data_IF_497524383070
#
_entry.id   IF_497524383070
#
_cell.length_a   1.000
_cell.length_b   1.000
_cell.length_c   1.000
_cell.angle_alpha   90.00
_cell.angle_beta   90.00
_cell.angle_gamma   90.00
#
_symmetry.space_group_name_H-M   'P 1'
#
loop_
_entity.id
_entity.type
_entity.pdbx_description
1 polymer ?
#
# COMPACT_ATOMS: atom_id res chain seq x y z
N UNK A 1 1.93 9.37 -13.33
CA UNK A 1 1.12 8.90 -14.14
C UNK A 1 0.99 9.03 -15.04
N UNK A 2 0.65 7.87 -16.29
CA UNK A 2 0.64 7.90 -18.01
C UNK A 2 -0.42 7.39 -18.69
N UNK A 3 -0.36 7.82 -19.84
CA UNK A 3 -1.68 7.55 -20.80
C UNK A 3 -1.73 6.78 -22.02
N UNK A 4 -2.22 5.91 -22.12
CA UNK A 4 -1.92 4.64 -23.74
C UNK A 4 -2.09 5.96 -24.72
N UNK A 5 -0.98 6.19 -25.47
CA UNK A 5 -1.07 6.63 -26.86
C UNK A 5 -0.97 5.40 -28.36
N UNK A 6 -0.75 4.27 -27.74
CA UNK A 6 -0.61 2.79 -28.87
C UNK A 6 -0.38 1.92 -28.67
N UNK A 7 -0.99 0.76 -29.39
CA UNK A 7 -0.89 -0.64 -28.78
C UNK A 7 -0.05 -1.18 -30.23
N UNK A 8 0.73 -2.08 -30.12
CA UNK A 8 1.31 -2.94 -31.02
C UNK A 8 0.80 -4.43 -30.75
N UNK A 9 0.27 -5.02 -31.92
CA UNK A 9 -0.80 -6.27 -31.62
C UNK A 9 0.34 -7.75 -31.86
N UNK A 10 -0.08 -8.56 -31.52
CA UNK A 10 0.47 -9.94 -31.95
C UNK A 10 0.48 -9.99 -33.39
N UNK A 11 1.74 -10.52 -33.94
CA UNK A 11 1.41 -10.87 -35.58
C UNK A 11 0.34 -11.81 -36.31
N UNK A 12 -0.17 -12.52 -35.08
CA UNK A 12 -1.19 -13.66 -34.95
C UNK A 12 -2.21 -13.00 -35.15
N UNK A 13 -3.12 -11.57 -34.47
CA UNK A 13 -3.83 -10.96 -34.28
C UNK A 13 -4.66 -10.97 -35.57
N UNK A 14 -5.86 -11.87 -35.71
CA UNK A 14 -6.76 -11.19 -36.45
C UNK A 14 -7.11 -9.53 -36.83
N UNK A 15 -7.30 -8.98 -38.32
CA UNK A 15 -7.68 -8.17 -38.53
C UNK A 15 -8.87 -7.71 -37.66
N UNK A 16 -9.12 -6.33 -37.37
CA UNK A 16 -10.13 -5.20 -37.03
C UNK A 16 -10.79 -5.19 -38.08
N UNK A 17 -12.13 -5.53 -37.36
CA UNK A 17 -13.27 -5.70 -38.37
C UNK A 17 -14.33 -4.92 -38.40
N UNK A 18 -14.14 -3.95 -37.60
CA UNK A 18 -14.65 -2.34 -37.44
C UNK A 18 -16.22 -2.58 -37.34
N UNK A 19 -16.80 -3.92 -36.78
CA UNK A 19 -18.21 -3.83 -36.94
C UNK A 19 -18.43 -3.93 -35.92
N UNK A 20 -17.78 -3.47 -34.50
CA UNK A 20 -18.45 -3.77 -33.41
C UNK A 20 -17.97 -2.26 -32.43
N UNK A 21 -18.61 -1.93 -31.47
CA UNK A 21 -18.01 -1.10 -30.64
C UNK A 21 -16.51 -0.57 -29.89
N UNK A 22 -15.75 -2.29 -30.16
CA UNK A 22 -14.24 -2.36 -29.55
C UNK A 22 -13.93 -3.78 -30.40
N UNK A 23 -12.16 -3.20 -30.45
CA UNK A 23 -11.93 -4.44 -31.02
C UNK A 23 -11.29 -5.70 -30.02
N UNK A 24 -12.31 -6.82 -29.80
CA UNK A 24 -11.51 -7.79 -29.09
C UNK A 24 -10.36 -8.78 -29.30
N UNK A 25 -9.38 -8.24 -28.43
CA UNK A 25 -8.08 -9.00 -28.69
C UNK A 25 -7.99 -10.65 -28.48
N UNK A 26 -7.73 -11.22 -29.52
CA UNK A 26 -7.44 -12.62 -29.07
C UNK A 26 -6.02 -13.25 -28.43
N UNK A 27 -5.20 -12.19 -28.83
CA UNK A 27 -3.57 -12.49 -28.31
C UNK A 27 -3.17 -11.39 -27.51
N UNK A 28 -2.10 -11.53 -26.01
CA UNK A 28 -1.85 -10.08 -25.47
C UNK A 28 -0.95 -9.58 -26.71
N UNK A 29 -0.96 -7.87 -26.84
CA UNK A 29 -0.13 -6.94 -27.60
C UNK A 29 1.21 -7.84 -27.02
N UNK A 30 2.11 -7.24 -28.28
CA UNK A 30 3.54 -6.98 -27.58
C UNK A 30 4.28 -6.01 -27.40
N UNK A 31 3.43 -4.99 -27.31
CA UNK A 31 3.42 -3.71 -26.40
C UNK A 31 2.67 -2.58 -26.24
N UNK A 32 2.28 -1.98 -25.40
CA UNK A 32 1.36 -0.79 -25.09
C UNK A 32 2.60 -0.07 -25.13
N UNK A 33 1.72 1.49 -25.96
CA UNK A 33 3.00 2.53 -26.30
C UNK A 33 2.49 3.57 -24.93
N UNK A 34 3.23 4.10 -24.28
CA UNK A 34 2.62 4.91 -23.02
C UNK A 34 3.18 6.46 -23.33
N UNK A 35 2.77 7.42 -22.77
CA UNK A 35 3.07 8.68 -22.32
C UNK A 35 2.89 9.39 -20.96
N UNK A 36 3.80 10.04 -20.51
CA UNK A 36 3.40 10.51 -19.24
C UNK A 36 2.34 11.70 -19.44
N UNK A 37 1.54 11.92 -18.55
CA UNK A 37 1.00 12.75 -18.34
C UNK A 37 1.10 14.45 -18.37
N UNK A 38 0.68 15.29 -19.55
CA UNK A 38 1.13 16.57 -19.64
C UNK A 38 1.23 17.51 -18.04
N UNK A 39 2.33 18.33 -17.93
CA UNK A 39 2.57 18.65 -16.42
C UNK A 39 3.09 17.71 -15.64
N UNK A 40 2.91 16.44 -15.65
CA UNK A 40 3.50 15.67 -14.93
C UNK A 40 5.05 15.23 -15.10
N UNK A 41 5.92 15.39 -14.73
CA UNK A 41 7.18 14.67 -14.82
C UNK A 41 7.72 13.98 -14.14
N UNK A 42 7.50 12.83 -13.78
CA UNK A 42 7.53 11.52 -12.11
C UNK A 42 9.36 11.58 -12.31
N UNK A 43 10.11 12.63 -11.71
CA UNK A 43 11.69 12.05 -11.63
C UNK A 43 11.94 10.70 -11.15
N UNK A 44 11.11 9.71 -9.95
CA UNK A 44 11.19 9.21 -9.58
C UNK A 44 10.59 7.76 -9.51
N UNK A 45 9.45 7.88 -10.67
CA UNK A 45 9.05 6.56 -10.72
C UNK A 45 9.02 5.99 -12.23
N UNK A 46 8.96 6.90 -12.84
CA UNK A 46 9.44 6.48 -14.34
C UNK A 46 11.10 6.06 -14.58
N UNK A 47 11.66 6.46 -13.85
CA UNK A 47 13.46 7.08 -14.19
C UNK A 47 14.13 5.44 -14.11
N UNK A 48 13.15 4.53 -13.44
CA UNK A 48 13.78 2.93 -13.60
C UNK A 48 13.76 2.06 -14.92
N UNK A 49 12.61 2.99 -15.97
CA UNK A 49 12.29 2.61 -16.69
C UNK A 49 13.31 3.44 -17.85
N UNK A 50 13.85 2.54 -18.46
CA UNK A 50 15.24 2.96 -19.47
C UNK A 50 15.29 3.45 -20.45
N UNK A 51 14.13 3.19 -20.89
CA UNK A 51 13.34 3.93 -22.08
C UNK A 51 12.94 5.35 -21.90
N UNK A 52 12.64 5.65 -20.47
CA UNK A 52 11.73 7.16 -19.93
C UNK A 52 12.99 8.13 -19.82
N UNK A 53 14.20 7.32 -19.61
CA UNK A 53 15.27 8.00 -18.96
C UNK A 53 16.11 8.51 -19.83
N UNK A 54 15.72 7.59 -20.92
CA UNK A 54 16.54 8.20 -22.49
C UNK A 54 16.28 9.10 -23.30
N UNK A 55 14.54 8.97 -23.38
CA UNK A 55 13.85 10.15 -24.02
C UNK A 55 12.94 11.19 -24.03
N UNK A 56 12.71 11.13 -22.13
CA UNK A 56 11.90 11.87 -21.50
C UNK A 56 9.97 11.81 -22.28
N UNK A 57 9.57 10.60 -22.91
CA UNK A 57 8.69 10.59 -24.01
C UNK A 57 8.04 9.47 -23.91
N UNK A 58 7.17 9.11 -24.42
CA UNK A 58 6.38 8.05 -25.14
C UNK A 58 7.32 6.73 -25.02
N UNK A 59 7.07 5.77 -24.50
CA UNK A 59 7.91 4.92 -23.67
C UNK A 59 6.99 3.20 -24.22
N UNK A 60 7.98 1.98 -24.15
CA UNK A 60 6.84 1.32 -24.37
C UNK A 60 6.84 0.14 -23.16
N UNK A 61 5.30 -0.59 -22.87
CA UNK A 61 5.35 -1.09 -21.97
C UNK A 61 4.86 -2.66 -22.66
N UNK A 62 5.94 -3.69 -22.16
CA UNK A 62 5.86 -5.29 -22.77
C UNK A 62 4.97 -5.96 -21.33
N UNK A 63 4.03 -6.64 -21.91
CA UNK A 63 3.71 -8.11 -21.32
C UNK A 63 4.55 -8.46 -20.11
N UNK A 64 4.51 -8.82 -19.09
CA UNK A 64 5.52 -9.38 -17.95
C UNK A 64 4.89 -10.52 -17.19
N UNK A 65 5.25 -11.57 -16.81
CA UNK A 65 4.57 -12.82 -16.21
C UNK A 65 5.02 -12.01 -15.15
N UNK A 66 3.73 -13.23 -14.23
CA UNK A 66 3.70 -13.11 -12.44
C UNK A 66 4.38 -13.85 -11.86
N UNK A 67 4.44 -13.42 -10.40
CA UNK A 67 4.91 -15.08 -9.83
C UNK A 67 4.14 -16.03 -9.93
N UNK A 68 4.95 -17.13 -9.90
CA UNK A 68 4.25 -18.53 -10.28
C UNK A 68 3.41 -19.02 -9.14
N UNK A 69 2.00 -19.13 -9.91
CA UNK A 69 1.08 -19.60 -8.96
C UNK A 69 1.02 -21.40 -9.13
N UNK A 70 0.91 -22.00 -7.38
CA UNK A 70 0.67 -23.20 -7.40
C UNK A 70 -0.91 -23.55 -7.35
N UNK A 71 -1.45 -24.02 -8.30
CA UNK A 71 -2.92 -24.51 -8.16
C UNK A 71 -3.54 -25.85 -8.37
N UNK A 72 -3.44 -26.48 -7.47
CA UNK A 72 -4.16 -27.60 -7.69
C UNK A 72 -5.49 -27.64 -8.38
N UNK A 73 -5.59 -28.31 -9.37
CA UNK A 73 -6.67 -28.74 -9.94
C UNK A 73 -7.18 -29.67 -10.02
N UNK A 74 -8.64 -30.24 -10.00
CA UNK A 74 -8.65 -31.86 -10.40
C UNK A 74 -8.66 -32.45 -11.58
N UNK A 75 -7.91 -33.45 -11.15
CA UNK A 75 -7.71 -34.64 -12.33
C UNK A 75 -8.31 -35.43 -12.77
N UNK A 76 -8.49 -35.98 -13.97
CA UNK A 76 -9.53 -37.09 -14.30
C UNK A 76 -8.51 -38.43 -13.55
N UNK A 77 -9.01 -39.49 -12.85
CA UNK A 77 -8.80 -41.18 -12.34
C UNK A 77 -7.58 -40.98 -11.25
N UNK A 78 -7.11 -39.37 -10.64
CA UNK A 78 -5.75 -39.65 -9.78
C UNK A 78 -6.53 -38.60 -8.76
N UNK A 79 -7.42 -37.60 -8.56
CA UNK A 79 -7.85 -36.98 -7.63
C UNK A 79 -7.75 -35.91 -7.85
N UNK A 80 -6.11 -34.92 -7.82
CA UNK A 80 -5.83 -33.51 -7.93
C UNK A 80 -3.99 -33.70 -8.29
N UNK A 81 -4.26 -32.80 -8.94
CA UNK A 81 -2.47 -32.24 -9.38
C UNK A 81 -2.53 -30.90 -9.10
N UNK A 82 -1.25 -30.81 -8.60
CA UNK A 82 -0.61 -29.47 -8.51
C UNK A 82 0.05 -29.28 -10.12
N UNK A 83 -0.74 -27.42 -10.59
CA UNK A 83 -0.10 -27.25 -11.60
C UNK A 83 0.84 -25.95 -11.19
N UNK A 84 1.59 -25.98 -12.00
CA UNK A 84 2.53 -23.97 -12.02
C UNK A 84 1.82 -23.38 -13.33
N UNK A 85 1.00 -22.37 -12.86
CA UNK A 85 0.35 -21.94 -13.71
C UNK A 85 1.13 -20.05 -13.57
N UNK A 86 1.27 -19.48 -14.15
CA UNK A 86 1.86 -18.00 -15.07
C UNK A 86 0.84 -17.34 -15.67
N UNK A 87 0.42 -15.98 -14.71
CA UNK A 87 -0.02 -15.02 -15.59
C UNK A 87 0.76 -14.25 -16.33
N UNK A 88 0.11 -13.85 -17.67
CA UNK A 88 1.54 -12.71 -18.34
C UNK A 88 0.28 -11.71 -18.55
N UNK A 89 0.88 -10.84 -18.12
CA UNK A 89 -0.05 -9.49 -18.61
C UNK A 89 0.71 -7.93 -18.85
N UNK A 90 0.45 -7.27 -19.30
CA UNK A 90 0.72 -5.66 -19.49
C UNK A 90 0.93 -5.28 -18.05
N UNK A 91 1.62 -4.83 -17.45
CA UNK A 91 2.06 -4.38 -15.68
C UNK A 91 1.46 -2.91 -15.76
N UNK A 92 0.07 -2.77 -16.15
CA UNK A 92 -0.75 -1.18 -16.31
C UNK A 92 -1.93 -1.66 -15.37
N UNK A 93 -2.08 -0.68 -14.29
CA UNK A 93 -3.31 -0.77 -13.49
C UNK A 93 -4.30 0.65 -13.28
N UNK A 94 -5.55 0.76 -13.20
CA UNK A 94 -5.96 2.08 -13.08
C UNK A 94 -5.30 2.76 -11.68
N UNK A 95 -4.72 3.78 -11.66
CA UNK A 95 -4.35 4.41 -10.46
C UNK A 95 -4.67 5.35 -9.70
N UNK A 96 -6.17 5.96 -10.15
CA UNK A 96 -6.90 6.48 -9.95
C UNK A 96 -7.47 6.20 -8.43
N UNK A 97 -8.11 4.99 -8.20
CA UNK A 97 -8.48 4.86 -7.47
C UNK A 97 -8.01 3.42 -6.33
N UNK A 98 -7.25 3.21 -5.58
CA UNK A 98 -6.84 1.93 -4.88
C UNK A 98 -7.50 1.49 -3.59
N UNK A 99 -7.57 0.38 -3.74
CA UNK A 99 -7.91 -0.31 -2.46
C UNK A 99 -7.05 -0.17 -1.41
N UNK A 100 -7.00 -0.55 -0.08
CA UNK A 100 -6.38 -0.46 1.00
C UNK A 100 -4.99 -1.74 0.81
N UNK A 101 -6.10 -2.68 0.54
CA UNK A 101 -5.06 -4.36 0.36
C UNK A 101 -4.24 -3.67 -0.88
N UNK A 102 -4.28 -3.30 -1.48
CA UNK A 102 -3.67 -2.75 -3.08
C UNK A 102 -1.98 -2.02 -2.47
N UNK A 103 -2.59 -1.26 -2.15
CA UNK A 103 -1.63 -0.56 -1.34
C UNK A 103 -0.84 -0.53 -0.05
N UNK A 104 -0.75 -1.97 0.18
CA UNK A 104 -0.39 -2.62 1.11
C UNK A 104 1.83 -2.69 0.84
N UNK A 105 2.20 -2.16 1.90
CA UNK A 105 3.77 -2.52 1.26
C UNK A 105 4.72 -1.04 0.56
N UNK A 106 3.47 -0.51 -0.22
CA UNK A 106 3.49 0.62 -1.12
C UNK A 106 3.82 1.41 -0.04
N UNK A 107 4.74 2.83 -0.53
CA UNK A 107 4.51 4.61 0.17
C UNK A 107 4.06 4.85 -1.25
N UNK A 108 3.30 5.95 -0.72
CA UNK A 108 3.00 7.18 -2.17
C UNK A 108 3.84 8.19 -2.04
N UNK A 109 4.79 8.08 -1.66
CA UNK A 109 6.00 9.10 -1.95
C UNK A 109 5.28 10.70 -1.96
N UNK A 110 5.79 11.58 -3.09
CA UNK A 110 5.58 12.28 -3.77
C UNK A 110 3.53 12.75 -4.46
N UNK A 111 3.03 11.37 -3.77
CA UNK A 111 1.59 11.64 -4.69
C UNK A 111 0.62 11.82 -3.96
N UNK A 112 -0.39 12.86 -4.11
CA UNK A 112 -1.52 13.47 -3.67
C UNK A 112 -2.49 12.27 -3.68
N UNK A 113 -2.49 11.24 -2.95
CA UNK A 113 -3.71 10.64 -2.85
C UNK A 113 -4.34 11.16 -1.54
N UNK A 114 -5.82 10.79 -1.96
CA UNK A 114 -6.54 11.12 -0.86
C UNK A 114 -7.71 9.66 -0.37
N UNK A 115 -7.75 9.62 0.98
CA UNK A 115 -8.59 8.56 1.68
C UNK A 115 -9.84 8.82 1.96
N UNK A 116 -10.41 7.51 1.07
CA UNK A 116 -12.12 7.56 1.10
C UNK A 116 -12.55 6.43 2.43
N UNK A 117 -12.63 7.03 3.49
CA UNK A 117 -12.85 6.30 4.74
C UNK A 117 -14.61 5.69 5.45
N UNK A 118 -15.13 5.62 4.18
CA UNK A 118 -16.30 5.53 3.54
C UNK A 118 -17.01 3.77 4.12
N UNK A 119 -17.75 3.81 5.74
CA UNK A 119 -17.19 2.27 6.21
C UNK A 119 -18.12 1.16 4.76
N UNK A 120 -18.01 0.19 5.14
CA UNK A 120 -18.47 -0.64 3.81
C UNK A 120 -19.16 -1.65 4.38
N UNK A 121 -20.61 -2.10 3.56
CA UNK A 121 -21.37 -2.90 4.68
C UNK A 121 -20.81 -3.66 5.73
N UNK A 122 -19.92 -4.63 5.80
CA UNK A 122 -19.28 -5.68 6.44
C UNK A 122 -17.96 -4.70 7.88
N UNK A 123 -18.08 -2.94 8.09
CA UNK A 123 -17.38 -2.53 8.76
C UNK A 123 -15.74 -2.29 8.69
N UNK A 124 -15.26 -1.55 8.85
CA UNK A 124 -13.53 -1.16 8.22
C UNK A 124 -13.14 -1.44 9.28
N UNK A 125 -11.94 -3.01 8.90
CA UNK A 125 -11.24 -3.75 9.64
C UNK A 125 -9.71 -2.40 9.86
N UNK A 126 -9.69 -2.88 11.60
CA UNK A 126 -9.00 -1.43 11.92
C UNK A 126 -7.30 -2.10 11.61
N UNK A 127 -7.13 -3.01 11.20
CA UNK A 127 -5.72 -2.98 10.18
C UNK A 127 -5.69 -1.84 8.87
N UNK A 128 -7.09 -1.85 8.18
CA UNK A 128 -7.07 -1.18 7.05
C UNK A 128 -6.57 0.44 7.49
N UNK A 129 -6.93 1.20 8.68
CA UNK A 129 -6.57 2.35 9.06
C UNK A 129 -5.02 2.75 9.29
N UNK A 130 -4.34 1.48 9.58
CA UNK A 130 -3.20 1.46 10.01
C UNK A 130 -2.26 1.33 8.72
N UNK A 131 -2.77 0.32 7.66
CA UNK A 131 -2.46 0.01 6.82
C UNK A 131 -2.47 1.88 5.50
N UNK A 132 -3.85 2.74 5.52
CA UNK A 132 -3.52 3.68 4.88
C UNK A 132 -2.87 4.57 5.51
N UNK A 133 -2.84 4.80 7.00
CA UNK A 133 -2.04 6.07 7.62
C UNK A 133 -0.59 5.74 7.14
N UNK A 134 0.04 4.67 7.43
CA UNK A 134 1.96 4.41 7.37
C UNK A 134 2.23 4.46 5.71
N UNK A 135 1.30 4.69 4.47
CA UNK A 135 1.78 5.06 3.28
C UNK A 135 1.94 6.18 3.18
N UNK A 136 1.48 7.15 3.92
CA UNK A 136 2.19 8.79 3.92
C UNK A 136 3.40 8.82 4.26
N UNK A 137 4.53 9.58 3.88
CA UNK A 137 5.88 9.80 4.67
C UNK A 137 5.75 10.95 5.95
N UNK A 138 4.69 11.67 5.56
CA UNK A 138 4.73 12.89 6.83
C UNK A 138 2.94 12.93 6.72
N UNK A 139 2.42 13.24 8.06
CA UNK A 139 0.93 13.46 8.53
C UNK A 139 0.36 14.61 8.04
N UNK A 140 1.07 15.95 7.37
CA UNK A 140 0.65 16.79 6.69
C UNK A 140 -0.54 16.20 5.03
N UNK A 141 0.27 15.08 4.16
CA UNK A 141 0.29 14.46 3.18
C UNK A 141 -0.91 14.15 3.33
N UNK A 142 -1.51 13.62 4.88
CA UNK A 142 -2.93 13.07 4.78
C UNK A 142 -4.15 13.54 4.63
N UNK A 143 -4.88 13.52 3.45
CA UNK A 143 -6.07 14.32 3.32
C UNK A 143 -6.68 13.01 3.17
N UNK A 144 -7.77 13.56 3.65
CA UNK A 144 -9.58 12.73 3.63
C UNK A 144 -10.36 13.41 2.80
N UNK A 145 -10.89 12.69 1.86
CA UNK A 145 -11.75 12.86 1.15
C UNK A 145 -13.11 13.48 1.72
N UNK A 146 -13.24 13.22 2.77
CA UNK A 146 -14.82 13.07 3.73
C UNK A 146 -14.42 13.90 4.79
N UNK A 147 -14.94 14.61 5.67
CA UNK A 147 -14.46 14.74 7.28
C UNK A 147 -15.10 13.52 7.81
N UNK A 148 -14.68 13.16 8.74
CA UNK A 148 -14.18 12.20 10.17
C UNK A 148 -15.93 12.65 10.55
N UNK A 149 -15.80 13.22 11.19
CA UNK A 149 -17.04 14.10 11.57
C UNK A 149 -17.60 15.07 11.14
N UNK A 150 -18.73 15.36 11.59
CA UNK A 150 -19.76 16.78 10.63
C UNK A 150 -19.71 17.50 11.70
N UNK A 151 -19.89 17.46 13.32
CA UNK A 151 -20.03 18.41 14.10
C UNK A 151 -19.06 18.18 15.34
N UNK A 152 -18.63 19.22 16.09
CA UNK A 152 -17.92 19.05 16.99
C UNK A 152 -18.15 18.16 18.17
N UNK A 153 -19.52 18.13 18.58
CA UNK A 153 -20.43 17.37 19.24
C UNK A 153 -19.72 15.82 19.12
N UNK A 154 -19.85 15.19 17.58
CA UNK A 154 -19.59 14.05 17.27
C UNK A 154 -17.91 13.83 17.56
N UNK A 155 -17.93 14.79 17.24
CA UNK A 155 -15.99 14.53 17.70
C UNK A 155 -15.68 14.44 19.57
N UNK A 156 -16.14 14.99 19.99
CA UNK A 156 -15.98 15.15 21.54
C UNK A 156 -16.84 12.97 21.78
N UNK A 157 -18.08 12.82 20.85
CA UNK A 157 -18.36 11.68 21.79
C UNK A 157 -17.39 10.67 21.27
N UNK A 158 -16.75 10.67 20.51
CA UNK A 158 -15.83 10.01 19.69
C UNK A 158 -14.87 9.90 20.58
N UNK A 159 -13.82 11.02 20.97
CA UNK A 159 -13.22 10.59 22.20
C UNK A 159 -13.82 10.27 23.45
N UNK A 160 -14.49 10.67 23.86
CA UNK A 160 -15.04 10.14 25.40
C UNK A 160 -14.64 8.57 25.03
N UNK A 161 -15.66 8.05 24.13
CA UNK A 161 -15.61 6.51 24.04
C UNK A 161 -14.18 5.80 23.32
N UNK A 162 -13.69 6.52 23.09
CA UNK A 162 -12.03 6.10 22.81
C UNK A 162 -11.34 6.22 24.33
N UNK A 163 -11.75 7.45 25.27
CA UNK A 163 -11.01 7.55 26.88
C UNK A 163 -11.83 6.24 27.52
N UNK A 164 -12.71 6.23 27.77
CA UNK A 164 -13.71 4.99 27.98
C UNK A 164 -13.27 3.60 27.77
N UNK A 165 -12.90 3.23 26.76
CA UNK A 165 -12.00 2.32 26.35
C UNK A 165 -10.58 1.63 26.26
N UNK A 166 -10.18 3.27 26.34
CA UNK A 166 -8.55 3.06 26.95
C UNK A 166 -8.24 2.84 28.35
N UNK A 167 -9.30 2.69 29.22
CA UNK A 167 -9.52 2.43 30.35
C UNK A 167 -8.91 1.35 30.54
N UNK A 168 -7.89 0.89 31.38
CA UNK A 168 -7.14 -0.41 31.89
C UNK A 168 -8.42 -1.08 32.85
N UNK A 169 -8.31 -2.56 32.29
CA UNK A 169 -9.27 -3.09 33.79
C UNK A 169 -8.35 -3.52 34.98
N UNK A 170 -9.08 -3.44 36.00
CA UNK A 170 -9.01 -3.46 37.25
C UNK A 170 -7.80 -3.89 37.40
N UNK A 171 -7.72 -5.42 37.07
CA UNK A 171 -6.32 -6.51 37.35
C UNK A 171 -5.21 -5.68 36.03
N UNK A 172 -5.62 -5.35 34.96
CA UNK A 172 -3.95 -4.99 34.15
C UNK A 172 -3.64 -3.84 35.02
N UNK A 173 -4.86 -2.73 35.57
CA UNK A 173 -4.23 -1.68 36.09
C UNK A 173 -3.23 -1.81 37.87
N UNK A 174 -3.71 -2.97 38.39
CA UNK A 174 -2.93 -3.62 39.13
C UNK A 174 -1.56 -3.77 39.18
N UNK A 175 -1.51 -4.86 37.99
CA UNK A 175 -0.43 -5.60 37.38
C UNK A 175 0.43 -4.33 36.36
N UNK A 176 0.27 -3.57 36.17
CA UNK A 176 0.79 -2.43 35.75
C UNK A 176 1.36 -1.58 37.18
N UNK A 177 0.86 -1.56 38.16
CA UNK A 177 1.55 -0.48 39.46
C UNK A 177 2.21 -1.82 39.72
N UNK A 178 2.07 -2.99 39.87
CA UNK A 178 3.41 -4.25 40.36
C UNK A 178 4.70 -3.97 39.21
N UNK A 179 4.33 -3.75 38.12
CA UNK A 179 5.45 -3.69 37.35
C UNK A 179 6.29 -2.36 37.35
N UNK A 180 5.46 -1.12 37.52
CA UNK A 180 5.96 -0.11 37.79
C UNK A 180 6.73 -0.07 38.74
N UNK A 181 6.17 -0.48 40.25
CA UNK A 181 6.98 -0.78 41.47
C UNK A 181 8.38 -1.91 41.31
N UNK A 182 8.20 -2.41 40.51
CA UNK A 182 9.14 -3.44 40.44
C UNK A 182 10.56 -2.94 39.76
N UNK A 183 10.52 -2.00 38.56
CA UNK A 183 11.03 -1.54 37.29
C UNK A 183 11.70 -0.56 38.36
N UNK A 184 10.85 0.20 39.44
CA UNK A 184 11.77 1.50 40.28
C UNK A 184 12.47 0.81 41.31
N UNK A 185 12.13 -0.30 41.63
CA UNK A 185 13.07 -1.07 42.83
C UNK A 185 14.40 -1.54 41.99
N UNK A 186 14.03 -2.38 40.88
CA UNK A 186 15.01 -2.85 39.85
C UNK A 186 16.16 -1.46 39.30
N UNK A 187 15.94 -0.29 38.97
CA UNK A 187 16.62 0.62 38.98
C UNK A 187 17.11 1.22 39.88
N UNK A 188 16.51 1.35 41.61
CA UNK A 188 17.08 1.44 42.70
C UNK A 188 18.48 0.63 43.05
N UNK A 189 18.17 -0.57 42.64
CA UNK A 189 19.27 -1.56 43.24
C UNK A 189 20.52 -1.51 42.23
N UNK A 190 20.21 -1.63 41.09
CA UNK A 190 20.81 -1.21 40.14
C UNK A 190 21.36 0.24 39.53
N UNK A 191 21.58 1.31 40.47
CA UNK A 191 21.29 2.73 40.15
C UNK A 191 22.79 2.87 39.23
N UNK A 192 23.86 2.70 39.72
CA UNK A 192 25.03 2.93 39.45
C UNK A 192 25.58 1.98 38.01
N UNK A 193 24.81 0.91 37.30
CA UNK A 193 24.52 0.57 35.98
C UNK A 193 23.31 1.73 35.03
N UNK A 194 22.73 1.95 35.56
CA UNK A 194 21.63 2.72 35.09
C UNK A 194 22.31 4.23 34.25
N UNK A 195 23.14 4.63 35.27
CA UNK A 195 23.83 5.62 35.31
C UNK A 195 24.66 5.44 34.22
N UNK A 196 25.97 4.41 34.35
CA UNK A 196 26.83 4.03 33.47
C UNK A 196 26.07 4.03 31.88
N UNK A 197 24.58 3.11 31.88
CA UNK A 197 24.54 2.61 30.47
C UNK A 197 23.99 4.76 30.36
N UNK A 198 22.97 5.26 30.83
CA UNK A 198 22.64 6.89 30.42
C UNK A 198 24.06 7.42 29.84
N UNK A 199 24.99 7.00 30.43
CA UNK A 199 26.39 8.18 29.73
C UNK A 199 27.25 7.75 28.85
N UNK A 200 26.50 5.89 28.20
CA UNK A 200 26.95 5.68 27.18
C UNK A 200 25.95 6.38 25.97
N UNK A 201 24.71 6.34 26.12
CA UNK A 201 24.18 7.19 25.31
C UNK A 201 24.04 8.55 25.07
N UNK A 202 24.57 9.35 26.17
CA UNK A 202 25.11 10.57 26.20
C UNK A 202 25.83 11.06 25.13
N UNK A 203 27.10 10.13 25.48
CA UNK A 203 27.76 9.94 24.53
C UNK A 203 27.62 9.35 22.67
N UNK A 204 26.95 8.55 22.54
CA UNK A 204 26.55 8.44 21.30
C UNK A 204 25.89 9.92 20.89
N UNK A 205 24.81 10.19 21.44
CA UNK A 205 24.05 11.49 20.95
C UNK A 205 25.06 12.52 20.72
N UNK A 206 25.81 12.82 21.38
CA UNK A 206 27.29 14.43 21.16
C UNK A 206 28.14 13.98 20.17
N UNK A 207 27.97 12.43 19.59
CA UNK A 207 28.99 12.60 18.66
C UNK A 207 28.71 12.34 17.18
#
# INVERSE_FOLDING_TARGET
MVEACGLITDPREPPDTGTGPFWQLQYLPLAVLVRPLAGHQPDTILSDLADYASHGATFAVVPRPSEQAKVTVPAPETGTVTKLIKRINVPLGDGYALTSYAVQGFSFRDRCYVIDLTVPPHGIQRATLFVLLTRYKDLDSVHLLRPLYRTNQELEQVVDKFMEASVLSPDLAAELRLQRAAAERTRERYAAEFAYANSLVDRREAA
#
